data_IF_734562431955
#
_entry.id   IF_734562431955
#
_cell.length_a   1.000
_cell.length_b   1.000
_cell.length_c   1.000
_cell.angle_alpha   90.00
_cell.angle_beta   90.00
_cell.angle_gamma   90.00
#
_symmetry.space_group_name_H-M   'P 1'
#
loop_
_entity.id
_entity.type
_entity.pdbx_description
1 polymer ?
#
# COMPACT_ATOMS: atom_id res chain seq x y z
N UNK A 1 37.22 35.07 7.07
CA UNK A 1 37.27 34.20 5.57
C UNK A 1 36.13 33.93 4.89
N UNK A 2 36.56 34.03 3.73
CA UNK A 2 35.31 33.98 2.52
C UNK A 2 34.69 32.01 2.70
N UNK A 3 34.01 31.89 3.35
CA UNK A 3 33.27 30.85 3.12
C UNK A 3 32.34 30.56 1.44
N UNK A 4 33.22 29.69 0.97
CA UNK A 4 32.68 29.25 -0.34
C UNK A 4 31.12 28.18 0.02
N UNK A 5 30.03 28.94 -0.22
CA UNK A 5 28.72 28.10 -0.29
C UNK A 5 28.56 27.64 -1.43
N UNK A 6 28.44 25.92 -1.57
CA UNK A 6 28.00 25.25 -2.29
C UNK A 6 26.69 25.03 -1.91
N UNK A 7 25.36 25.90 -2.99
CA UNK A 7 23.79 25.93 -2.93
C UNK A 7 23.43 24.42 -3.45
N UNK A 8 24.04 23.74 -4.54
CA UNK A 8 24.00 22.61 -4.77
C UNK A 8 24.11 21.21 -3.88
N UNK A 9 25.34 21.12 -3.11
CA UNK A 9 25.33 20.32 -1.76
C UNK A 9 24.75 20.74 -1.18
N UNK A 10 24.43 22.11 -0.86
CA UNK A 10 23.17 22.64 0.50
C UNK A 10 21.64 22.06 -0.05
N UNK A 11 21.52 22.05 -1.10
CA UNK A 11 20.27 21.22 -1.33
C UNK A 11 19.97 20.13 -1.21
N UNK A 12 20.91 19.43 -2.00
CA UNK A 12 20.99 18.17 -1.94
C UNK A 12 21.11 17.26 -0.51
N UNK A 13 21.68 18.11 0.68
CA UNK A 13 22.33 17.61 2.11
C UNK A 13 20.72 17.72 2.35
N UNK A 14 19.68 18.78 2.13
CA UNK A 14 18.41 19.36 2.87
C UNK A 14 17.43 19.03 2.58
N UNK A 15 17.64 17.62 1.42
CA UNK A 15 16.50 17.25 0.37
C UNK A 15 16.78 15.54 1.28
N UNK A 16 18.20 15.50 1.73
CA UNK A 16 18.12 14.13 1.77
C UNK A 16 17.70 13.79 3.64
N UNK A 17 17.86 14.80 4.83
CA UNK A 17 17.27 14.98 5.82
C UNK A 17 16.06 15.24 5.92
N UNK A 18 15.50 16.36 4.89
CA UNK A 18 14.02 16.20 4.88
C UNK A 18 12.87 14.98 4.23
N UNK A 19 13.76 13.96 3.51
CA UNK A 19 13.56 12.90 3.10
C UNK A 19 13.20 11.88 4.35
N UNK A 20 14.67 11.97 5.00
CA UNK A 20 14.52 11.29 6.03
C UNK A 20 13.72 11.61 7.48
N UNK A 21 13.15 12.67 7.71
CA UNK A 21 12.17 13.54 8.85
C UNK A 21 10.65 13.29 8.23
N UNK A 22 10.41 13.19 6.82
CA UNK A 22 9.23 13.09 6.39
C UNK A 22 8.90 11.40 6.06
N UNK A 23 9.84 10.74 6.53
CA UNK A 23 9.85 9.19 6.00
C UNK A 23 9.45 8.94 7.45
N UNK A 24 9.97 9.46 8.67
CA UNK A 24 9.80 8.69 10.30
C UNK A 24 8.43 9.55 10.08
N UNK A 25 8.19 10.73 9.62
CA UNK A 25 6.72 11.67 10.41
C UNK A 25 5.91 10.66 9.85
N UNK A 26 6.18 10.04 8.23
CA UNK A 26 4.87 8.96 7.34
C UNK A 26 4.78 7.91 8.52
N UNK A 27 5.56 7.26 9.05
CA UNK A 27 5.59 6.06 9.92
C UNK A 27 4.29 6.28 11.11
N UNK A 28 4.91 7.53 11.47
CA UNK A 28 4.55 7.56 13.16
C UNK A 28 3.04 7.77 12.79
N UNK A 29 2.86 8.70 11.43
CA UNK A 29 1.15 9.47 11.00
C UNK A 29 0.63 7.99 10.41
N UNK A 30 1.08 7.27 10.38
CA UNK A 30 0.25 5.97 9.01
C UNK A 30 0.25 5.97 7.49
N UNK A 31 1.09 7.49 7.22
CA UNK A 31 1.02 7.41 5.96
C UNK A 31 1.16 6.35 4.78
N UNK A 32 0.92 5.93 3.81
CA UNK A 32 1.41 5.44 2.56
C UNK A 32 2.34 6.04 1.98
N UNK A 33 3.42 5.58 1.92
CA UNK A 33 4.95 6.16 0.99
C UNK A 33 4.94 6.17 -0.45
N UNK A 34 5.36 6.70 -1.02
CA UNK A 34 5.80 7.17 -2.29
C UNK A 34 6.67 7.81 -2.49
N UNK A 35 7.66 6.84 -3.03
CA UNK A 35 9.33 7.57 -3.16
C UNK A 35 8.94 9.40 -3.96
N UNK A 36 8.64 9.54 -4.91
CA UNK A 36 8.45 10.61 -5.75
C UNK A 36 8.11 11.35 -4.99
N UNK A 37 6.74 11.35 -4.38
CA UNK A 37 6.20 12.66 -3.35
C UNK A 37 6.78 12.98 -2.60
N UNK A 38 7.77 11.67 -1.71
CA UNK A 38 8.21 12.02 -0.80
C UNK A 38 9.94 12.34 -1.03
N UNK A 39 9.97 12.66 -2.10
CA UNK A 39 11.13 13.70 -3.02
C UNK A 39 10.88 14.97 -2.90
N UNK A 40 9.54 14.85 -3.53
CA UNK A 40 8.77 16.13 -4.01
C UNK A 40 8.89 17.34 -2.54
N UNK A 41 8.17 16.45 -1.71
CA UNK A 41 8.40 16.89 -0.48
C UNK A 41 9.30 17.51 0.30
N UNK A 42 10.23 16.90 0.35
CA UNK A 42 11.68 17.13 0.56
C UNK A 42 12.56 17.75 -0.04
N UNK A 43 12.30 18.01 -1.65
CA UNK A 43 12.82 19.27 -2.35
C UNK A 43 11.92 20.73 -2.15
N UNK A 44 10.60 20.82 -1.49
CA UNK A 44 9.88 22.17 -0.93
C UNK A 44 10.81 22.44 0.39
N UNK A 45 11.53 21.42 1.08
CA UNK A 45 12.23 21.93 1.88
C UNK A 45 13.74 22.25 1.82
N UNK A 46 13.94 21.49 0.99
CA UNK A 46 15.81 21.83 0.62
C UNK A 46 15.50 23.28 0.37
N UNK A 47 14.45 23.54 -0.67
CA UNK A 47 14.59 24.71 -1.61
C UNK A 47 14.27 25.96 -0.23
N UNK A 48 13.46 25.62 0.38
CA UNK A 48 13.18 26.54 1.71
C UNK A 48 14.92 27.36 2.49
N UNK A 49 15.43 25.64 2.67
CA UNK A 49 16.92 26.38 3.11
C UNK A 49 17.51 27.22 2.00
N UNK A 50 17.87 27.00 0.83
CA UNK A 50 18.38 27.33 0.12
C UNK A 50 17.95 28.50 -0.25
N UNK A 51 16.40 29.18 -0.12
CA UNK A 51 15.89 30.12 -0.27
C UNK A 51 16.73 31.49 1.10
N UNK A 52 16.80 30.91 2.66
CA UNK A 52 17.16 31.46 3.46
C UNK A 52 18.15 31.28 3.65
N UNK A 53 19.01 30.64 2.68
CA UNK A 53 20.63 30.78 3.15
C UNK A 53 21.11 31.65 2.22
N UNK A 54 20.26 32.52 1.04
CA UNK A 54 20.62 33.45 -0.03
C UNK A 54 19.97 34.54 0.45
N UNK A 55 19.20 34.61 0.83
CA UNK A 55 18.41 35.69 1.72
C UNK A 55 18.29 35.82 3.10
N UNK A 56 19.06 36.61 3.67
CA UNK A 56 19.17 36.21 5.26
C UNK A 56 18.30 37.37 5.71
N UNK A 57 16.87 38.07 4.96
CA UNK A 57 16.46 39.23 5.49
C UNK A 57 15.71 39.12 6.50
N UNK A 58 15.07 38.01 6.90
CA UNK A 58 13.92 37.69 7.14
C UNK A 58 14.76 37.51 9.15
N UNK A 59 13.36 38.59 10.08
CA UNK A 59 13.40 38.77 11.41
C UNK A 59 13.37 37.12 12.02
N UNK A 60 14.28 36.23 13.07
CA UNK A 60 13.64 35.08 13.43
C UNK A 60 12.29 35.04 13.94
N UNK A 61 11.37 35.63 14.17
CA UNK A 61 10.06 35.28 14.67
C UNK A 61 9.31 35.21 13.37
N UNK A 62 9.46 35.54 12.10
CA UNK A 62 8.68 35.31 10.85
C UNK A 62 9.70 34.57 10.41
N UNK A 63 10.92 34.07 10.53
CA UNK A 63 11.47 32.80 9.83
C UNK A 63 10.58 31.08 10.73
N UNK A 64 10.62 31.81 11.89
CA UNK A 64 9.92 30.23 12.79
C UNK A 64 8.34 30.07 12.06
N UNK A 65 7.78 31.47 12.17
CA UNK A 65 6.45 31.36 11.71
C UNK A 65 6.13 30.55 10.44
N UNK A 66 6.85 30.98 9.18
CA UNK A 66 6.86 30.04 7.45
C UNK A 66 7.29 29.11 7.73
N UNK A 67 8.30 28.73 8.55
CA UNK A 67 9.20 27.17 8.54
C UNK A 67 7.72 26.23 8.95
N UNK A 68 7.16 26.56 10.26
CA UNK A 68 6.77 25.40 11.06
C UNK A 68 5.00 25.76 10.51
N UNK A 69 4.60 27.07 10.11
CA UNK A 69 3.03 27.50 9.88
C UNK A 69 3.19 27.27 8.45
N UNK A 70 4.01 27.44 7.28
CA UNK A 70 4.05 26.93 5.90
C UNK A 70 5.01 25.71 5.11
N UNK A 71 6.00 25.72 5.81
CA UNK A 71 6.87 25.11 4.58
C UNK A 71 6.19 23.62 4.88
N UNK A 72 6.09 23.01 6.61
CA UNK A 72 5.86 21.73 7.11
C UNK A 72 4.69 21.49 6.74
N UNK A 73 3.05 22.11 6.43
CA UNK A 73 2.53 21.73 5.63
C UNK A 73 2.32 21.66 4.21
N UNK A 74 3.05 22.31 3.72
CA UNK A 74 3.25 22.25 2.31
C UNK A 74 3.80 21.10 2.02
N UNK A 75 5.40 20.38 2.81
CA UNK A 75 6.23 18.94 2.68
C UNK A 75 4.96 18.03 2.87
N UNK A 76 4.50 18.31 4.19
CA UNK A 76 3.14 16.89 3.88
C UNK A 76 2.43 16.66 3.00
N UNK A 77 1.75 18.11 2.00
CA UNK A 77 0.57 17.97 1.46
C UNK A 77 1.43 17.11 0.14
N UNK A 78 2.82 17.47 -0.29
CA UNK A 78 3.31 16.63 -0.85
C UNK A 78 3.54 15.49 -0.91
N UNK A 79 4.23 15.28 0.19
CA UNK A 79 4.78 13.69 0.75
C UNK A 79 3.40 12.97 0.76
N UNK A 80 2.22 13.52 1.06
CA UNK A 80 1.35 12.63 1.85
C UNK A 80 0.12 13.08 1.24
N UNK A 81 -1.15 12.06 1.17
CA UNK A 81 -2.81 12.50 0.60
C UNK A 81 -3.46 12.80 1.95
N UNK A 82 -2.71 13.63 2.45
CA UNK A 82 -3.61 14.38 3.88
C UNK A 82 -5.15 14.92 3.44
N UNK A 83 -6.25 14.39 3.71
CA UNK A 83 -7.29 15.22 3.89
C UNK A 83 -8.07 16.24 5.16
N UNK A 84 -8.21 17.18 5.01
CA UNK A 84 -8.89 17.88 6.22
C UNK A 84 -7.28 18.83 6.98
N UNK A 85 -7.75 19.93 7.30
CA UNK A 85 -7.27 20.83 7.88
C UNK A 85 -6.60 20.27 9.36
N UNK A 86 -7.52 19.98 9.78
CA UNK A 86 -7.04 18.95 11.51
C UNK A 86 -6.00 17.95 10.97
N UNK A 87 -6.08 16.97 10.10
CA UNK A 87 -4.61 15.92 9.76
C UNK A 87 -4.14 16.58 9.80
N UNK A 88 -3.86 17.66 8.77
CA UNK A 88 -2.49 18.47 8.68
C UNK A 88 -2.18 19.33 9.96
N UNK A 89 -2.87 20.32 10.67
CA UNK A 89 -1.98 20.26 11.49
C UNK A 89 -1.62 19.42 12.54
N UNK A 90 -2.52 17.87 12.73
CA UNK A 90 -1.77 16.65 13.47
C UNK A 90 -0.04 16.30 12.60
N UNK A 91 -0.19 16.22 11.49
CA UNK A 91 0.96 15.78 10.88
C UNK A 91 2.05 17.01 10.98
N UNK A 92 1.72 18.15 10.78
CA UNK A 92 2.76 19.08 10.82
C UNK A 92 3.61 19.56 12.56
N UNK A 93 2.93 19.02 13.27
CA UNK A 93 2.88 18.97 15.11
C UNK A 93 4.23 17.70 14.72
N UNK A 94 3.63 16.12 14.80
CA UNK A 94 4.74 15.41 14.54
C UNK A 94 5.85 15.63 13.78
N UNK A 95 5.76 15.97 12.65
CA UNK A 95 6.89 16.74 12.07
C UNK A 95 8.24 17.67 12.78
N UNK A 96 7.42 18.32 13.42
CA UNK A 96 8.12 19.69 13.90
C UNK A 96 8.35 19.00 15.49
N UNK A 97 7.78 18.25 16.01
CA UNK A 97 8.38 17.24 17.25
C UNK A 97 9.62 16.19 17.03
N UNK A 98 9.13 15.52 15.84
CA UNK A 98 11.01 14.94 15.43
C UNK A 98 11.97 15.85 15.25
N UNK A 99 11.32 16.92 14.55
CA UNK A 99 12.76 17.60 14.12
C UNK A 99 13.60 18.45 14.78
N UNK A 100 13.09 18.74 16.33
CA UNK A 100 13.39 19.40 16.83
C UNK A 100 14.07 18.60 18.02
N UNK A 101 13.69 16.99 17.69
CA UNK A 101 14.36 16.17 18.86
C UNK A 101 15.47 15.83 17.87
N UNK A 102 15.57 15.59 16.35
CA UNK A 102 16.66 15.38 15.72
C UNK A 102 17.53 16.52 15.63
N UNK A 103 17.45 17.66 15.70
CA UNK A 103 18.04 18.74 15.28
C UNK A 103 18.85 19.28 17.15
N UNK A 104 18.24 18.94 18.49
CA UNK A 104 18.92 18.83 19.68
C UNK A 104 20.04 17.72 19.78
N UNK A 105 19.36 16.64 19.22
CA UNK A 105 20.50 15.89 19.20
C UNK A 105 21.78 15.83 18.41
N UNK A 106 21.52 16.46 17.49
CA UNK A 106 22.65 16.65 16.05
C UNK A 106 23.31 17.95 17.08
N UNK A 107 22.79 18.90 17.71
CA UNK A 107 23.76 19.66 17.98
C UNK A 107 24.35 19.20 19.21
N UNK A 108 23.94 18.26 20.14
CA UNK A 108 24.27 17.76 21.36
C UNK A 108 25.99 17.11 20.76
N UNK A 109 25.24 15.95 19.60
CA UNK A 109 26.69 15.60 19.33
C UNK A 109 27.99 16.78 18.45
N UNK A 110 26.95 17.45 17.95
CA UNK A 110 28.01 18.50 17.28
C UNK A 110 28.99 19.47 18.82
N UNK A 111 28.76 19.68 19.50
CA UNK A 111 29.05 19.71 20.72
C UNK A 111 30.18 19.11 21.73
N UNK A 112 29.47 17.85 21.11
CA UNK A 112 30.28 16.85 22.27
C UNK A 112 31.54 16.33 21.22
N UNK A 113 31.24 15.83 20.31
CA UNK A 113 31.73 15.27 19.16
C UNK A 113 32.98 15.49 18.22
N UNK A 114 32.93 16.66 18.14
CA UNK A 114 34.01 17.81 17.33
C UNK A 114 33.10 17.37 15.74
N UNK A 115 31.85 16.94 15.38
CA UNK A 115 31.32 17.09 13.78
C UNK A 115 31.26 18.23 13.56
N UNK A 116 31.21 19.42 14.11
CA UNK A 116 30.56 20.76 13.34
C UNK A 116 31.63 20.96 12.69
N UNK A 117 33.02 20.86 12.54
CA UNK A 117 34.06 21.18 11.75
C UNK A 117 33.73 20.48 10.71
N UNK A 118 33.19 18.83 10.41
CA UNK A 118 33.03 18.21 9.02
C UNK A 118 31.90 18.82 8.27
N UNK A 119 30.88 19.10 8.85
CA UNK A 119 29.80 19.62 8.21
C UNK A 119 30.31 21.21 7.49
N UNK A 120 30.60 21.65 8.13
CA UNK A 120 31.27 23.07 7.88
C UNK A 120 31.98 22.90 6.45
N UNK A 121 33.13 21.95 7.03
CA UNK A 121 34.24 21.32 5.74
C UNK A 121 33.74 20.86 4.66
N UNK A 122 32.49 20.42 4.82
CA UNK A 122 31.95 19.49 3.27
C UNK A 122 31.02 20.44 2.87
N UNK A 123 30.52 21.16 3.32
CA UNK A 123 29.63 22.11 2.53
C UNK A 123 30.36 23.38 2.03
N UNK A 124 31.81 23.72 3.03
CA UNK A 124 32.65 24.39 2.37
C UNK A 124 33.62 24.02 0.91
N UNK A 125 33.35 22.17 0.36
CA UNK A 125 34.12 22.07 -0.61
C UNK A 125 35.35 21.03 0.00
N UNK A 126 36.10 21.38 1.05
CA UNK A 126 37.36 20.95 1.64
C UNK A 126 37.58 19.19 1.35
N UNK A 127 38.94 18.71 1.24
CA UNK A 127 38.95 17.59 0.61
C UNK A 127 39.30 16.84 2.04
N UNK A 128 38.26 15.91 2.07
CA UNK A 128 38.36 14.24 2.62
C UNK A 128 39.26 13.28 3.40
N UNK A 129 40.30 14.39 3.86
CA UNK A 129 41.28 13.62 3.95
C UNK A 129 42.15 13.63 5.04
N UNK A 130 40.79 13.38 6.22
CA UNK A 130 41.38 13.74 7.58
C UNK A 130 40.54 13.03 8.73
N UNK A 131 39.43 12.23 8.00
CA UNK A 131 38.82 11.23 8.77
C UNK A 131 38.97 10.12 9.07
N UNK A 132 39.66 9.52 10.21
CA UNK A 132 39.62 8.06 10.49
C UNK A 132 38.19 7.34 10.11
N UNK A 133 39.03 6.29 8.98
CA UNK A 133 37.52 5.27 8.13
C UNK A 133 36.81 4.88 9.36
N UNK A 134 37.20 4.79 10.55
CA UNK A 134 35.97 4.42 11.78
C UNK A 134 35.27 5.50 11.53
N UNK A 135 34.83 7.33 11.41
CA UNK A 135 33.85 7.58 11.41
C UNK A 135 32.91 7.04 9.84
N UNK A 136 33.10 6.92 8.77
CA UNK A 136 32.71 6.76 7.80
C UNK A 136 32.12 5.17 7.70
N UNK A 137 32.80 4.69 8.60
CA UNK A 137 32.44 3.20 8.40
C UNK A 137 31.37 3.05 9.44
N UNK A 138 30.99 3.71 10.49
CA UNK A 138 29.93 4.19 11.36
C UNK A 138 28.83 4.29 10.82
N UNK A 139 28.58 5.49 9.77
CA UNK A 139 27.73 6.02 8.90
C UNK A 139 27.38 4.92 8.30
N UNK A 140 28.09 4.29 7.15
CA UNK A 140 27.85 3.29 6.14
C UNK A 140 27.15 1.78 7.14
N UNK A 141 27.55 1.50 8.11
CA UNK A 141 27.30 0.82 9.08
C UNK A 141 25.53 1.45 9.51
N UNK A 142 25.39 2.08 10.20
CA UNK A 142 24.08 2.41 10.17
C UNK A 142 22.83 2.80 9.60
N UNK A 143 23.74 2.94 8.33
CA UNK A 143 22.66 3.15 7.01
C UNK A 143 22.67 2.15 6.58
N UNK A 144 23.37 1.04 6.67
CA UNK A 144 23.26 -0.43 6.04
C UNK A 144 22.31 -1.58 7.10
N UNK A 145 22.27 -1.11 8.03
CA UNK A 145 21.42 -1.52 9.50
C UNK A 145 19.98 -0.53 9.07
N UNK A 146 20.22 0.75 8.85
CA UNK A 146 18.78 0.91 8.22
C UNK A 146 18.05 0.75 7.43
N UNK A 147 18.99 0.63 6.17
CA UNK A 147 18.23 -0.10 5.17
C UNK A 147 18.14 -1.72 5.48
N UNK A 148 18.80 -2.75 6.23
CA UNK A 148 18.43 -4.02 6.28
C UNK A 148 16.67 -4.08 7.34
N UNK A 149 16.53 -2.72 8.23
CA UNK A 149 15.16 -2.89 8.77
C UNK A 149 14.38 -2.05 8.07
N UNK A 150 14.48 -1.76 7.27
CA UNK A 150 13.65 -1.00 5.91
C UNK A 150 13.23 -2.24 5.20
N UNK A 151 14.42 -2.96 4.74
CA UNK A 151 13.91 -3.96 3.58
C UNK A 151 13.47 -5.18 4.44
N UNK A 152 13.61 -5.74 5.50
CA UNK A 152 12.97 -6.43 7.01
C UNK A 152 11.44 -5.86 6.61
N UNK A 153 11.60 -4.29 7.02
CA UNK A 153 9.63 -4.07 7.39
C UNK A 153 9.08 -3.98 5.45
N UNK A 154 10.04 -3.70 4.93
CA UNK A 154 9.43 -3.85 3.61
C UNK A 154 9.05 -5.44 2.77
N UNK A 155 10.07 -6.02 3.53
CA UNK A 155 9.37 -8.17 3.14
C UNK A 155 8.07 -8.12 3.85
N UNK A 156 7.72 -7.80 5.04
CA UNK A 156 6.97 -7.71 5.89
C UNK A 156 5.42 -7.47 5.29
N UNK A 157 5.80 -6.04 4.99
CA UNK A 157 4.33 -5.12 4.03
C UNK A 157 4.22 -5.93 3.53
N UNK A 158 4.85 -5.81 1.92
CA UNK A 158 4.90 -6.69 0.54
C UNK A 158 4.35 -8.27 1.03
N UNK A 159 4.90 -8.85 2.10
CA UNK A 159 4.32 -10.28 2.34
C UNK A 159 2.72 -10.47 3.17
N UNK A 160 2.66 -9.40 3.84
CA UNK A 160 1.12 -8.63 4.27
C UNK A 160 0.02 -8.96 3.09
N UNK A 161 0.64 -8.59 2.57
CA UNK A 161 -0.17 -8.27 0.64
C UNK A 161 0.00 -9.57 0.21
N UNK A 162 1.16 -10.40 0.13
CA UNK A 162 1.57 -11.03 -1.15
C UNK A 162 0.14 -12.73 -0.15
N UNK A 163 -1.00 -12.36 -1.40
CA UNK A 163 -2.30 -13.01 -1.11
C UNK A 163 -3.36 -12.29 -0.76
N UNK A 164 -3.37 -11.18 -0.93
CA UNK A 164 -4.94 -10.15 -0.88
C UNK A 164 -5.54 -9.59 -1.95
N UNK A 165 -6.22 -9.79 -2.59
CA UNK A 165 -6.60 -9.75 -4.11
C UNK A 165 -8.03 -9.03 -3.44
N UNK A 166 -9.15 -7.71 -4.20
CA UNK A 166 -10.68 -7.35 -4.43
C UNK A 166 -11.08 -8.37 -5.04
N UNK A 167 -11.87 -8.59 -4.58
CA UNK A 167 -13.39 -9.73 -5.09
C UNK A 167 -14.62 -8.96 -4.88
N UNK A 168 -15.53 -9.07 -6.17
CA UNK A 168 -16.80 -8.41 -5.77
C UNK A 168 -17.80 -9.58 -5.94
N UNK A 169 -18.66 -9.73 -4.61
CA UNK A 169 -19.95 -10.53 -4.90
C UNK A 169 -21.01 -10.00 -5.68
N UNK A 170 -21.42 -10.83 -6.60
CA UNK A 170 -22.60 -10.55 -7.54
C UNK A 170 -23.93 -11.61 -6.88
N UNK A 171 -25.29 -10.70 -6.46
CA UNK A 171 -26.82 -11.99 -6.71
C UNK A 171 -27.70 -11.09 -7.29
N UNK A 172 -28.60 -11.34 -8.54
CA UNK A 172 -29.23 -10.33 -8.99
C UNK A 172 -29.08 -8.77 -9.17
N UNK A 173 -29.63 -7.88 -8.34
CA UNK A 173 -29.37 -6.51 -8.49
C UNK A 173 -27.96 -6.17 -7.04
N UNK A 174 -27.54 -7.20 -6.58
CA UNK A 174 -26.95 -6.52 -5.23
C UNK A 174 -25.47 -7.34 -5.52
N UNK A 175 -24.62 -6.12 -5.12
CA UNK A 175 -22.84 -6.52 -5.23
C UNK A 175 -22.54 -5.99 -3.66
N UNK A 176 -21.23 -7.13 -3.42
CA UNK A 176 -21.26 -7.09 -2.04
C UNK A 176 -19.25 -7.26 -1.88
N UNK A 177 -18.46 -5.99 -2.33
CA UNK A 177 -16.85 -5.42 -2.99
C UNK A 177 -16.16 -6.10 -0.98
N UNK A 178 -15.37 -6.86 -1.39
CA UNK A 178 -14.34 -7.01 0.13
C UNK A 178 -13.16 -7.40 -0.41
N UNK A 179 -12.05 -7.15 0.74
CA UNK A 179 -11.29 -7.72 0.29
C UNK A 179 -10.89 -9.56 0.62
N UNK A 180 -10.04 -10.24 -0.32
CA UNK A 180 -9.98 -11.42 -0.31
C UNK A 180 -8.43 -11.94 0.18
N UNK A 181 -8.47 -13.22 0.76
CA UNK A 181 -6.80 -13.83 0.77
C UNK A 181 -7.36 -15.34 0.10
N UNK A 182 -6.12 -15.18 -0.67
CA UNK A 182 -6.12 -16.26 -1.96
C UNK A 182 -4.91 -17.05 -0.82
N UNK A 183 -6.18 -18.49 -0.32
CA UNK A 183 -5.58 -19.72 0.30
C UNK A 183 -5.35 -20.21 -0.73
N UNK A 184 -4.18 -21.13 -1.04
CA UNK A 184 -3.31 -21.99 -1.78
C UNK A 184 -3.93 -23.42 -0.97
N UNK A 185 -4.05 -23.42 -0.12
CA UNK A 185 -4.43 -24.55 1.04
C UNK A 185 -5.85 -24.84 1.12
N UNK A 186 -7.37 -24.02 0.62
CA UNK A 186 -8.22 -23.92 0.76
C UNK A 186 -8.44 -25.04 -0.33
N UNK A 187 -9.26 -26.23 -0.15
CA UNK A 187 -9.71 -27.04 -1.08
C UNK A 187 -11.04 -27.46 -0.71
N UNK A 188 -11.90 -26.76 0.22
CA UNK A 188 -13.36 -27.18 0.34
C UNK A 188 -14.30 -26.91 -0.91
N UNK A 189 -14.54 -28.20 -1.59
CA UNK A 189 -16.14 -28.23 -2.66
C UNK A 189 -17.08 -28.53 -2.14
N UNK A 190 -17.95 -28.35 -2.98
CA UNK A 190 -19.34 -28.56 -3.09
C UNK A 190 -19.58 -29.79 -3.29
N UNK A 191 -20.18 -30.75 -2.49
CA UNK A 191 -20.57 -32.21 -2.75
C UNK A 191 -21.08 -32.86 -3.22
N UNK A 192 -22.24 -31.97 -4.09
CA UNK A 192 -22.85 -32.44 -5.34
C UNK A 192 -22.13 -32.43 -6.44
N UNK A 193 -21.31 -30.67 -6.47
CA UNK A 193 -21.00 -30.56 -7.88
C UNK A 193 -19.79 -30.46 -8.32
N UNK A 194 -19.19 -30.79 -6.99
CA UNK A 194 -17.60 -30.41 -7.07
C UNK A 194 -16.70 -29.05 -7.54
N UNK A 195 -17.70 -28.01 -7.05
CA UNK A 195 -17.58 -26.77 -7.32
C UNK A 195 -16.47 -26.07 -5.99
N UNK A 196 -15.40 -25.75 -6.31
CA UNK A 196 -14.74 -24.57 -5.27
C UNK A 196 -15.23 -23.80 -4.41
N UNK A 197 -15.16 -24.27 -3.17
CA UNK A 197 -15.84 -23.22 -2.82
C UNK A 197 -14.50 -21.92 -1.73
N UNK A 198 -15.29 -20.76 -1.61
CA UNK A 198 -14.64 -19.58 -1.16
C UNK A 198 -15.50 -19.38 0.58
N UNK A 199 -14.83 -19.13 1.42
CA UNK A 199 -15.36 -18.59 2.75
C UNK A 199 -15.60 -17.10 3.45
N UNK A 200 -16.31 -16.41 3.12
CA UNK A 200 -17.01 -15.38 3.27
C UNK A 200 -17.42 -15.34 4.69
N UNK A 201 -17.13 -13.81 5.10
CA UNK A 201 -18.10 -13.65 6.81
C UNK A 201 -19.49 -13.41 7.00
N UNK A 202 -20.33 -13.75 7.08
CA UNK A 202 -21.48 -13.75 7.56
C UNK A 202 -22.32 -12.31 7.37
N UNK A 203 -21.58 -11.54 8.08
CA UNK A 203 -21.77 -9.82 7.84
C UNK A 203 -21.84 -9.46 6.44
N UNK A 204 -20.66 -9.96 5.44
CA UNK A 204 -20.68 -9.78 3.89
C UNK A 204 -22.04 -10.18 3.08
N UNK A 205 -22.11 -11.40 3.48
CA UNK A 205 -23.14 -12.49 2.65
C UNK A 205 -24.31 -11.91 3.54
N UNK A 206 -24.71 -11.10 4.09
CA UNK A 206 -26.14 -10.94 4.22
C UNK A 206 -26.53 -9.21 3.72
N UNK A 207 -25.64 -9.07 3.31
CA UNK A 207 -25.99 -7.44 2.09
C UNK A 207 -26.48 -8.21 1.14
N UNK A 208 -26.02 -9.38 0.38
CA UNK A 208 -26.91 -10.21 -0.45
C UNK A 208 -27.44 -11.14 -0.62
N UNK A 209 -27.80 -11.55 0.84
CA UNK A 209 -29.07 -12.14 1.27
C UNK A 209 -29.66 -11.89 2.48
N UNK A 210 -30.99 -11.36 2.27
CA UNK A 210 -31.64 -10.40 3.66
C UNK A 210 -32.84 -11.58 3.90
N UNK A 211 -33.01 -11.01 5.38
CA UNK A 211 -33.86 -12.18 6.34
C UNK A 211 -35.16 -12.67 5.56
N UNK A 212 -35.86 -12.75 4.44
CA UNK A 212 -36.32 -13.57 3.85
C UNK A 212 -36.14 -15.07 3.68
N UNK A 213 -35.02 -14.66 2.64
CA UNK A 213 -34.27 -15.52 2.01
C UNK A 213 -32.90 -16.18 2.28
N UNK A 214 -32.74 -16.10 3.75
CA UNK A 214 -31.88 -16.45 4.73
C UNK A 214 -32.24 -18.05 4.92
N UNK A 215 -33.38 -18.54 5.11
CA UNK A 215 -33.99 -19.75 5.14
C UNK A 215 -34.01 -20.74 4.36
N UNK A 216 -33.59 -20.60 3.03
CA UNK A 216 -33.53 -21.22 1.83
C UNK A 216 -32.78 -20.79 0.55
N UNK A 217 -32.67 -22.10 0.09
CA UNK A 217 -30.82 -21.81 -0.48
C UNK A 217 -30.01 -22.14 -0.43
N UNK A 218 -29.83 -22.32 0.69
CA UNK A 218 -28.29 -22.65 1.34
C UNK A 218 -28.08 -24.06 1.79
N UNK A 219 -27.17 -24.82 1.11
CA UNK A 219 -26.47 -25.94 1.31
C UNK A 219 -25.46 -26.55 2.38
N UNK A 220 -25.42 -28.01 2.60
CA UNK A 220 -23.94 -28.25 3.57
C UNK A 220 -23.46 -28.24 3.31
N UNK A 221 -21.80 -28.20 3.71
CA UNK A 221 -20.75 -28.43 3.08
C UNK A 221 -19.65 -28.46 4.15
N UNK A 222 -19.71 -30.11 4.35
CA UNK A 222 -18.52 -30.39 5.10
C UNK A 222 -17.28 -29.64 4.95
N UNK A 223 -16.59 -29.67 6.30
CA UNK A 223 -15.22 -28.79 6.29
C UNK A 223 -14.23 -30.06 7.11
N UNK A 224 -12.89 -29.81 7.04
CA UNK A 224 -11.91 -30.13 8.14
C UNK A 224 -11.19 -29.13 8.02
N UNK A 225 -10.55 -28.95 9.19
CA UNK A 225 -9.38 -28.04 9.31
C UNK A 225 -8.32 -28.56 10.70
N UNK A 226 -7.60 -27.57 10.51
CA UNK A 226 -6.40 -27.88 11.83
C UNK A 226 -7.01 -28.00 13.04
N UNK A 227 -8.20 -26.93 13.35
CA UNK A 227 -9.03 -26.78 14.51
C UNK A 227 -10.18 -27.94 15.01
N UNK A 228 -10.67 -28.87 13.57
CA UNK A 228 -11.87 -29.21 13.50
C UNK A 228 -12.12 -29.60 12.39
N UNK A 229 -13.61 -30.36 12.28
CA UNK A 229 -14.68 -30.39 11.56
C UNK A 229 -15.70 -30.05 11.47
N UNK A 230 -16.89 -29.66 10.86
CA UNK A 230 -18.30 -29.64 10.78
C UNK A 230 -18.72 -29.59 9.69
N UNK A 231 -20.05 -28.61 9.44
CA UNK A 231 -20.11 -28.02 7.76
C UNK A 231 -20.29 -26.66 8.27
N UNK A 232 -20.46 -26.33 6.76
CA UNK A 232 -20.36 -24.74 6.69
C UNK A 232 -21.57 -24.61 5.70
N UNK A 233 -22.52 -23.19 6.19
CA UNK A 233 -23.68 -23.22 5.14
C UNK A 233 -22.99 -22.61 3.36
N UNK A 234 -23.43 -23.31 3.11
CA UNK A 234 -22.78 -22.69 1.10
C UNK A 234 -24.31 -22.16 0.57
N UNK A 235 -23.83 -20.79 0.19
CA UNK A 235 -24.58 -20.60 -1.11
C UNK A 235 -24.03 -20.11 -2.65
N UNK A 236 -25.43 -20.19 -3.01
CA UNK A 236 -24.41 -20.27 -4.99
C UNK A 236 -24.59 -18.05 -4.91
N UNK A 237 -23.82 -17.33 -5.33
CA UNK A 237 -23.46 -16.44 -6.06
C UNK A 237 -23.91 -16.54 -7.66
N UNK A 238 -24.05 -15.51 -8.10
CA UNK A 238 -24.72 -15.11 -9.47
C UNK A 238 -22.61 -15.06 -10.45
N UNK A 239 -22.48 -14.06 -10.03
CA UNK A 239 -21.09 -13.81 -10.29
C UNK A 239 -20.33 -13.38 -8.98
N UNK A 240 -18.38 -14.17 -9.27
CA UNK A 240 -17.72 -13.69 -8.41
C UNK A 240 -16.57 -13.06 -9.30
N UNK A 241 -16.46 -11.28 -9.09
CA UNK A 241 -15.54 -10.97 -10.15
C UNK A 241 -13.68 -10.70 -8.81
N UNK A 242 -12.85 -11.01 -9.22
CA UNK A 242 -12.17 -11.03 -9.23
C UNK A 242 -10.82 -10.24 -9.56
N UNK A 243 -10.63 -8.66 -9.11
CA UNK A 243 -9.82 -8.24 -9.70
C UNK A 243 -8.54 -7.92 -9.79
N UNK A 244 -7.72 -7.33 -10.83
CA UNK A 244 -6.28 -7.23 -10.58
C UNK A 244 -5.33 -6.55 -9.42
N UNK A 245 -4.36 -7.38 -9.01
CA UNK A 245 -4.21 -6.02 -7.95
C UNK A 245 -3.54 -4.81 -8.62
N UNK A 246 -3.80 -3.37 -7.62
CA UNK A 246 -3.70 -2.50 -8.14
C UNK A 246 -4.54 -1.42 -9.01
N UNK A 247 -5.68 -2.39 -9.75
CA UNK A 247 -6.75 -1.70 -10.71
C UNK A 247 -7.98 -2.13 -10.80
N UNK A 248 -8.98 -1.51 -10.96
CA UNK A 248 -10.47 -1.84 -11.13
C UNK A 248 -10.37 -2.96 -12.62
N UNK A 249 -9.39 -3.56 -12.99
CA UNK A 249 -9.46 -4.36 -13.93
C UNK A 249 -10.50 -5.61 -13.48
N UNK A 250 -11.16 -6.40 -14.01
CA UNK A 250 -11.45 -7.97 -13.89
C UNK A 250 -9.87 -8.98 -14.58
N UNK A 251 -9.54 -9.45 -13.41
CA UNK A 251 -8.38 -10.38 -13.80
C UNK A 251 -9.18 -11.51 -14.06
N UNK A 252 -10.66 -11.78 -13.51
CA UNK A 252 -11.39 -13.02 -13.88
C UNK A 252 -12.81 -12.92 -13.25
N UNK A 253 -13.39 -13.70 -14.24
CA UNK A 253 -15.04 -13.65 -13.77
C UNK A 253 -15.45 -14.81 -13.94
N UNK A 254 -16.30 -15.57 -12.76
CA UNK A 254 -16.92 -16.83 -11.95
C UNK A 254 -17.87 -17.28 -12.53
N UNK A 255 -19.06 -17.32 -13.01
CA UNK A 255 -20.19 -17.50 -13.16
C UNK A 255 -20.56 -18.65 -12.23
N UNK A 256 -21.87 -18.29 -11.58
CA UNK A 256 -22.58 -19.44 -10.31
C UNK A 256 -21.25 -19.47 -9.58
N UNK A 257 -20.83 -18.63 -8.79
CA UNK A 257 -19.81 -19.51 -7.96
C UNK A 257 -20.36 -19.71 -6.43
N UNK A 258 -19.44 -20.67 -5.23
CA UNK A 258 -19.67 -21.22 -4.52
C UNK A 258 -19.33 -20.53 -3.40
N UNK A 259 -19.47 -19.63 -2.53
CA UNK A 259 -19.70 -19.22 -0.79
C UNK A 259 -20.12 -19.73 0.20
N UNK A 260 -19.10 -19.96 1.01
CA UNK A 260 -19.42 -20.42 2.52
C UNK A 260 -19.70 -19.46 3.39
N UNK A 261 -20.82 -19.00 3.82
CA UNK A 261 -20.84 -18.57 5.57
C UNK A 261 -19.78 -19.06 6.88
N UNK A 262 -19.39 -17.96 7.46
CA UNK A 262 -18.69 -18.14 8.49
C UNK A 262 -19.23 -17.18 9.60
N UNK A 263 -19.62 -17.45 10.94
CA UNK A 263 -19.99 -16.30 11.81
C UNK A 263 -18.29 -16.10 12.69
N UNK A 264 -17.66 -16.62 12.69
CA UNK A 264 -16.00 -16.08 12.61
C UNK A 264 -15.81 -15.32 12.04
N UNK A 265 -15.10 -14.28 12.74
CA UNK A 265 -13.75 -13.32 12.03
C UNK A 265 -13.05 -13.71 11.13
N UNK A 266 -12.70 -13.74 9.74
CA UNK A 266 -11.17 -14.22 9.35
C UNK A 266 -10.13 -13.34 9.38
N UNK A 267 -10.52 -11.94 9.66
CA UNK A 267 -9.14 -11.14 10.18
C UNK A 267 -9.29 -10.63 11.49
N UNK A 268 -8.26 -10.92 12.19
CA UNK A 268 -8.63 -10.15 13.51
C UNK A 268 -8.05 -8.70 13.33
N UNK A 269 -7.56 -7.88 12.21
CA UNK A 269 -7.70 -5.79 11.70
C UNK A 269 -8.36 -5.95 11.35
N UNK A 270 -9.39 -7.26 10.34
CA UNK A 270 -10.39 -6.75 9.42
C UNK A 270 -9.64 -6.24 7.63
N UNK A 271 -8.57 -6.74 7.84
CA UNK A 271 -7.77 -6.45 6.30
C UNK A 271 -8.50 -7.25 5.74
N UNK A 272 -9.23 -8.93 5.30
CA UNK A 272 -9.94 -9.19 4.41
C UNK A 272 -11.08 -9.89 4.97
N UNK A 273 -12.37 -10.05 4.57
CA UNK A 273 -13.41 -10.46 5.16
C UNK A 273 -14.02 -11.93 3.83
N UNK A 274 -13.09 -12.59 3.27
CA UNK A 274 -13.19 -13.68 2.00
C UNK A 274 -11.72 -14.49 2.41
N UNK A 275 -12.04 -15.76 2.09
CA UNK A 275 -10.85 -16.74 1.81
C UNK A 275 -10.99 -16.79 0.83
N UNK A 276 -10.49 -16.94 -0.63
CA UNK A 276 -10.96 -17.35 -1.86
C UNK A 276 -10.05 -18.63 -1.79
N UNK A 277 -10.73 -19.56 -2.56
CA UNK A 277 -10.61 -21.34 -2.90
C UNK A 277 -8.83 -20.86 -4.20
N UNK A 278 -8.31 -22.01 -3.67
CA UNK A 278 -6.82 -22.20 -3.54
C UNK A 278 -6.86 -22.27 -5.45
N UNK A 279 -7.64 -22.94 -6.20
CA UNK A 279 -7.98 -23.14 -7.66
C UNK A 279 -8.11 -21.85 -8.17
N UNK A 280 -8.69 -20.43 -7.35
CA UNK A 280 -8.57 -18.95 -8.34
C UNK A 280 -7.25 -18.65 -8.00
N UNK A 281 -6.30 -18.68 -7.23
CA UNK A 281 -4.67 -18.10 -7.05
C UNK A 281 -4.39 -17.60 -8.39
N UNK A 282 -4.12 -18.80 -9.38
CA UNK A 282 -3.93 -18.59 -10.70
C UNK A 282 -4.41 -17.10 -11.30
N UNK A 283 -5.61 -16.91 -10.74
CA UNK A 283 -6.00 -16.24 -11.80
C UNK A 283 -6.13 -14.68 -11.08
N UNK A 284 -5.76 -14.67 -10.02
CA UNK A 284 -5.11 -13.50 -9.55
C UNK A 284 -3.83 -12.46 -9.87
N UNK A 285 -2.91 -13.28 -10.62
CA UNK A 285 -1.37 -12.50 -10.88
C UNK A 285 -1.92 -11.70 -11.91
N UNK A 286 -1.04 -10.66 -12.03
CA UNK A 286 -0.71 -10.26 -13.14
C UNK A 286 0.19 -11.14 -13.98
N UNK A 287 -0.51 -11.18 -15.32
CA UNK A 287 0.32 -11.85 -16.68
C UNK A 287 1.38 -10.74 -16.88
N UNK A 288 2.35 -10.78 -15.61
CA UNK A 288 4.14 -10.09 -16.32
C UNK A 288 4.87 -11.70 -16.77
N UNK A 289 5.08 -11.88 -17.85
CA UNK A 289 6.16 -12.44 -18.68
C UNK A 289 6.58 -13.96 -17.99
N UNK A 290 6.13 -14.82 -18.45
CA UNK A 290 6.63 -16.15 -18.70
C UNK A 290 7.50 -16.79 -18.18
N UNK A 291 7.00 -18.14 -17.43
CA UNK A 291 8.09 -19.23 -17.50
C UNK A 291 7.30 -20.60 -18.29
N UNK A 292 7.63 -21.16 -19.20
CA UNK A 292 7.14 -22.57 -20.44
C UNK A 292 7.07 -23.37 -19.23
N UNK A 293 5.89 -24.05 -18.91
CA UNK A 293 6.38 -25.78 -18.57
C UNK A 293 5.30 -26.47 -19.24
N UNK A 294 4.99 -27.22 -19.91
CA UNK A 294 3.92 -27.72 -20.68
C UNK A 294 2.60 -28.49 -20.09
N UNK A 295 1.09 -28.35 -20.69
CA UNK A 295 0.48 -29.55 -20.73
C UNK A 295 -0.82 -29.76 -19.89
N UNK A 296 -1.92 -29.25 -20.11
CA UNK A 296 -3.34 -29.70 -20.08
C UNK A 296 -4.25 -28.87 -20.99
N UNK A 297 -5.11 -29.48 -21.66
CA UNK A 297 -5.93 -28.94 -22.63
C UNK A 297 -6.90 -28.18 -22.17
N UNK A 298 -7.54 -27.23 -22.50
CA UNK A 298 -8.07 -26.66 -23.92
C UNK A 298 -9.77 -26.83 -23.81
N UNK A 299 -10.33 -25.32 -23.28
CA UNK A 299 -11.45 -25.12 -23.62
C UNK A 299 -11.02 -23.71 -24.55
N UNK A 300 -11.28 -23.27 -25.83
CA UNK A 300 -11.72 -22.59 -27.15
C UNK A 300 -12.26 -21.29 -26.42
N UNK A 301 -11.19 -20.62 -27.15
CA UNK A 301 -11.41 -19.04 -27.08
C UNK A 301 -12.79 -18.96 -28.08
N UNK A 302 -13.43 -19.38 -29.07
CA UNK A 302 -13.86 -19.39 -30.10
C UNK A 302 -15.44 -18.89 -29.72
N UNK A 303 -15.65 -19.58 -28.57
CA UNK A 303 -17.11 -18.90 -27.68
C UNK A 303 -17.21 -17.26 -27.34
N UNK A 304 -16.30 -16.70 -27.32
CA UNK A 304 -16.45 -15.11 -26.83
C UNK A 304 -16.47 -14.20 -28.39
N UNK A 305 -16.13 -14.86 -29.37
CA UNK A 305 -16.51 -14.14 -30.40
C UNK A 305 -17.83 -14.05 -31.35
N UNK A 306 -18.43 -15.43 -30.88
CA UNK A 306 -19.53 -15.75 -31.62
C UNK A 306 -20.87 -14.95 -31.06
N UNK A 307 -20.38 -15.01 -30.04
CA UNK A 307 -21.88 -14.34 -28.72
C UNK A 307 -21.79 -12.47 -29.08
N UNK A 308 -20.62 -11.97 -29.78
CA UNK A 308 -20.73 -10.43 -29.25
C UNK A 308 -21.06 -10.76 -30.77
N UNK A 309 -21.17 -11.31 -31.99
CA UNK A 309 -21.74 -11.64 -33.61
C UNK A 309 -23.21 -11.40 -33.54
N UNK A 310 -23.67 -12.01 -32.58
CA UNK A 310 -25.26 -12.66 -32.24
C UNK A 310 -26.18 -11.16 -31.72
N UNK A 311 -25.37 -10.38 -30.89
CA UNK A 311 -25.68 -9.50 -30.39
C UNK A 311 -25.98 -8.53 -30.96
N UNK A 312 -24.74 -7.87 -31.57
CA UNK A 312 -25.02 -6.52 -32.64
C UNK A 312 -25.81 -6.71 -33.82
N UNK A 313 -26.29 -8.12 -34.03
CA UNK A 313 -27.44 -8.24 -35.20
C UNK A 313 -28.88 -7.99 -34.26
N UNK A 314 -29.08 -8.25 -33.32
CA UNK A 314 -31.23 -8.28 -32.51
C UNK A 314 -30.72 -6.88 -32.11
N UNK A 315 -29.51 -5.95 -32.22
CA UNK A 315 -29.51 -4.63 -31.64
C UNK A 315 -30.13 -3.76 -33.06
N UNK A 316 -29.46 -4.08 -34.12
CA UNK A 316 -30.16 -3.51 -35.32
C UNK A 316 -31.19 -3.84 -35.86
N UNK A 317 -31.96 -4.91 -35.46
CA UNK A 317 -33.48 -4.68 -35.53
C UNK A 317 -34.27 -4.60 -34.57
N UNK A 318 -33.68 -3.65 -33.74
CA UNK A 318 -34.94 -3.30 -32.45
C UNK A 318 -35.00 -1.96 -32.51
N UNK A 319 -33.73 -1.21 -33.40
CA UNK A 319 -33.97 0.15 -34.22
C UNK A 319 -34.58 0.41 -35.20
N UNK A 320 -35.16 -0.31 -36.14
CA UNK A 320 -36.08 0.20 -37.10
C UNK A 320 -37.64 -0.40 -36.97
N UNK A 321 -37.97 -0.31 -35.60
CA UNK A 321 -39.20 -0.69 -35.83
C UNK A 321 -40.14 0.54 -35.04
#
# INVERSE_FOLDING_TARGET
>A
MKTKLYIDVLFAVNVWMNAGLLYVAGIWSGYRKKALRLLAGASAGGLWTCILAVFPVLPRWAELLLTYGLVGPVMGRLAFPIKGTGNLFRFTAVLSVISIFTGGLISQLYLHTGMGYAVSELLSGGTLYGWSLSVLLLLAVSAFLAGKELFHLFGSICRRNAGLCRVILIRGNRKAETAALVDTGNRLCEPSTGRPVSVAEKCLLETLFPEPEEETGFFLIPYRSIGGSGFLKGRKVDRMIILEQGKHTPAAVLEGAVVAETESRLSPDGSYQLILHGDYAGLTACKGKRRRSNGHQGISSEQVSAENHFQHEKSDLLEKK
#
